data_IF_341166441397
#
_entry.id   IF_341166441397
#
_cell.length_a   1.000
_cell.length_b   1.000
_cell.length_c   1.000
_cell.angle_alpha   90.00
_cell.angle_beta   90.00
_cell.angle_gamma   90.00
#
_symmetry.space_group_name_H-M   'P 1'
#
loop_
_entity.id
_entity.type
_entity.pdbx_description
1 polymer ?
#
# COMPACT_ATOMS: atom_id res chain seq x y z
N UNK A 1 -24.10 -21.74 -9.86
CA UNK A 1 -24.49 -21.07 -9.76
C UNK A 1 -23.43 -19.60 -9.18
N UNK A 2 -23.30 -18.66 -9.89
CA UNK A 2 -22.27 -17.94 -9.53
C UNK A 2 -23.35 -16.58 -8.95
N UNK A 3 -22.74 -15.90 -7.48
CA UNK A 3 -23.81 -15.41 -6.89
C UNK A 3 -23.91 -13.86 -7.67
N UNK A 4 -24.65 -13.09 -7.91
CA UNK A 4 -24.80 -12.02 -8.53
C UNK A 4 -24.45 -10.70 -7.43
N UNK A 5 -24.09 -10.71 -6.11
CA UNK A 5 -24.14 -9.87 -5.53
C UNK A 5 -22.70 -9.77 -5.06
N UNK A 6 -22.24 -8.90 -5.02
CA UNK A 6 -20.50 -8.06 -4.72
C UNK A 6 -20.57 -7.98 -2.89
N UNK A 7 -19.98 -8.87 -2.71
CA UNK A 7 -19.61 -8.76 -1.33
C UNK A 7 -18.41 -7.33 -0.76
N UNK A 8 -18.47 -6.66 0.03
CA UNK A 8 -17.87 -5.84 0.69
C UNK A 8 -16.85 -6.86 1.46
N UNK A 9 -15.68 -6.71 1.34
CA UNK A 9 -14.37 -7.42 1.74
C UNK A 9 -13.36 -6.48 2.21
N UNK A 10 -13.62 -5.51 2.65
CA UNK A 10 -12.62 -4.58 3.33
C UNK A 10 -12.98 -3.20 3.86
N UNK A 11 -13.77 -2.61 4.48
CA UNK A 11 -14.50 -1.36 4.82
C UNK A 11 -15.08 -1.64 5.33
N UNK A 12 -16.23 -1.14 4.88
CA UNK A 12 -17.88 -0.87 4.97
C UNK A 12 -19.03 0.11 6.14
N UNK A 13 -17.71 0.15 7.17
CA UNK A 13 -18.32 0.91 8.62
C UNK A 13 -18.02 2.05 8.19
N UNK A 14 -18.53 2.78 7.22
CA UNK A 14 -18.19 4.31 7.09
C UNK A 14 -16.27 4.65 7.16
N UNK A 15 -16.40 5.96 7.02
CA UNK A 15 -15.66 6.42 6.89
C UNK A 15 -14.47 6.37 8.41
N UNK A 16 -13.42 6.72 8.81
CA UNK A 16 -12.82 6.62 9.87
C UNK A 16 -11.34 5.85 10.17
N UNK A 17 -10.62 6.02 11.59
CA UNK A 17 -9.30 5.12 11.52
C UNK A 17 -9.52 3.79 12.21
N UNK A 18 -10.50 3.61 12.78
CA UNK A 18 -11.08 1.83 13.18
C UNK A 18 -10.08 0.71 12.00
N UNK A 19 -9.68 -0.46 12.50
CA UNK A 19 -9.69 -1.46 11.64
C UNK A 19 -10.79 -1.92 10.80
N UNK A 20 -11.93 -1.73 11.25
CA UNK A 20 -13.15 -1.95 10.11
C UNK A 20 -13.37 -0.87 9.40
N UNK A 21 -12.43 0.14 9.05
CA UNK A 21 -12.40 1.43 8.51
C UNK A 21 -11.70 1.79 7.77
N UNK A 22 -11.53 2.62 6.46
CA UNK A 22 -10.72 3.32 5.64
C UNK A 22 -11.10 4.51 5.45
N UNK A 23 -9.94 5.29 5.18
CA UNK A 23 -10.52 6.93 4.97
C UNK A 23 -9.33 7.57 3.80
N UNK A 24 -10.24 7.70 2.65
CA UNK A 24 -9.67 7.39 1.07
C UNK A 24 -8.15 6.43 0.95
N UNK A 25 -8.59 5.62 0.65
CA UNK A 25 -8.06 4.29 0.43
C UNK A 25 -7.66 4.89 -1.43
N UNK A 26 -6.29 4.93 -1.99
CA UNK A 26 -5.67 5.19 -3.06
C UNK A 26 -5.53 3.73 -4.05
N UNK A 27 -4.94 3.45 -3.43
CA UNK A 27 -4.37 2.03 -3.88
C UNK A 27 -4.73 0.23 -3.09
N UNK A 28 -4.46 -0.69 -3.95
CA UNK A 28 -4.60 -2.27 -3.42
C UNK A 28 -3.86 -3.27 -4.21
N UNK A 29 -3.63 -3.59 -3.87
CA UNK A 29 -2.70 -5.11 -4.47
C UNK A 29 -3.42 -6.03 -3.56
N UNK A 30 -3.31 -7.61 -4.37
CA UNK A 30 -3.24 -8.94 -3.68
C UNK A 30 -2.06 -9.28 -3.28
N UNK A 31 -1.93 -9.89 -2.12
CA UNK A 31 -0.98 -10.67 -1.63
C UNK A 31 -1.34 -12.23 -1.88
N UNK A 32 -0.92 -13.19 -2.37
CA UNK A 32 -1.39 -14.82 -3.16
C UNK A 32 -1.02 -15.09 -1.79
N UNK A 33 0.37 -14.86 -1.51
CA UNK A 33 0.61 -16.29 -0.53
C UNK A 33 0.26 -16.01 0.89
N UNK A 34 -0.92 -14.77 1.38
CA UNK A 34 -1.30 -14.85 2.56
C UNK A 34 -2.68 -14.79 2.18
N UNK A 35 -3.13 -14.64 0.66
CA UNK A 35 -4.81 -14.49 0.68
C UNK A 35 -5.36 -13.43 0.71
N UNK A 36 -4.90 -12.36 0.60
CA UNK A 36 -5.03 -11.13 1.23
C UNK A 36 -4.88 -9.70 0.55
N UNK A 37 -5.78 -8.50 1.23
CA UNK A 37 -5.61 -7.53 0.23
C UNK A 37 -4.41 -6.95 1.45
N UNK A 38 -3.89 -5.84 0.14
CA UNK A 38 -2.76 -4.80 0.80
C UNK A 38 -3.26 -3.55 0.71
N UNK A 39 -3.90 -2.41 0.74
CA UNK A 39 -4.51 -1.34 0.98
C UNK A 39 -4.01 0.25 1.29
N UNK A 40 -3.78 0.63 0.56
CA UNK A 40 -3.09 2.24 0.71
C UNK A 40 -4.19 3.49 1.61
N UNK A 41 -4.34 3.25 2.76
CA UNK A 41 -5.26 4.00 3.39
C UNK A 41 -5.06 5.22 3.99
N UNK A 42 -5.11 6.20 2.92
CA UNK A 42 -3.81 7.14 2.71
C UNK A 42 -3.99 8.10 3.60
N UNK A 43 -5.16 8.88 4.18
CA UNK A 43 -5.80 9.91 5.20
C UNK A 43 -5.33 9.21 6.12
N UNK A 44 -6.06 7.92 6.66
CA UNK A 44 -5.26 7.25 7.84
C UNK A 44 -3.65 6.91 7.95
N UNK A 45 -2.89 7.67 7.18
CA UNK A 45 -1.36 7.33 7.14
C UNK A 45 -1.01 6.22 7.77
N UNK A 46 -1.23 4.84 6.59
CA UNK A 46 -1.21 3.41 6.84
C UNK A 46 -0.98 2.72 5.74
N UNK A 47 -0.85 1.35 5.61
CA UNK A 47 -0.74 0.34 4.86
C UNK A 47 -1.55 -0.39 5.50
N UNK A 48 -2.72 -1.48 5.58
CA UNK A 48 -3.59 -1.85 6.10
C UNK A 48 -3.32 -3.29 4.95
N UNK A 49 -3.28 -4.48 5.88
CA UNK A 49 -3.68 -5.49 5.31
C UNK A 49 -5.10 -6.31 5.81
N UNK A 50 -5.90 -7.06 4.82
CA UNK A 50 -7.13 -7.38 4.81
C UNK A 50 -7.01 -8.88 4.54
N UNK A 51 -7.43 -10.02 5.42
CA UNK A 51 -7.18 -11.73 4.87
C UNK A 51 -8.97 -11.58 4.24
N UNK A 52 -8.85 -12.31 3.03
CA UNK A 52 -10.50 -12.42 2.10
C UNK A 52 -10.82 -13.39 2.41
N UNK A 53 -10.14 -14.19 3.52
CA UNK A 53 -10.80 -15.32 3.62
C UNK A 53 -12.27 -15.10 4.87
N UNK A 54 -13.16 -16.53 4.57
CA UNK A 54 -14.74 -16.21 5.62
C UNK A 54 -14.68 -15.66 6.65
N UNK A 55 -15.03 -14.49 7.13
CA UNK A 55 -14.97 -14.76 8.79
C UNK A 55 -14.21 -12.88 9.25
N UNK A 56 -13.53 -12.71 8.49
CA UNK A 56 -12.84 -11.56 8.35
C UNK A 56 -13.40 -10.26 8.43
N UNK A 57 -13.31 -9.51 9.48
CA UNK A 57 -14.25 -8.13 10.01
C UNK A 57 -13.49 -7.02 10.04
N UNK A 58 -12.25 -6.95 10.47
CA UNK A 58 -11.22 -5.80 10.47
C UNK A 58 -9.67 -6.50 9.37
N UNK A 59 -9.23 -5.05 9.48
CA UNK A 59 -7.68 -5.42 8.96
C UNK A 59 -6.58 -5.05 9.93
N UNK A 60 -5.45 -5.71 9.61
CA UNK A 60 -4.24 -5.38 10.39
C UNK A 60 -3.37 -3.92 9.87
N UNK A 61 -2.79 -3.27 11.14
CA UNK A 61 -1.77 -2.29 10.33
C UNK A 61 -0.58 -3.08 9.76
N UNK A 62 -0.57 -2.98 8.65
CA UNK A 62 1.23 -3.43 8.14
C UNK A 62 2.15 -2.12 8.25
N UNK A 63 2.23 -1.11 8.08
CA UNK A 63 3.14 -0.28 7.98
C UNK A 63 2.22 1.11 8.39
N UNK A 64 3.12 2.04 9.27
CA UNK A 64 2.32 3.49 9.95
C UNK A 64 2.77 4.26 9.10
N UNK A 65 2.47 5.43 9.71
CA UNK A 65 3.20 6.86 9.41
C UNK A 65 3.34 7.01 8.01
N UNK A 66 2.64 6.74 7.31
CA UNK A 66 2.93 6.53 5.78
C UNK A 66 2.21 7.38 4.73
N UNK A 67 2.32 8.38 4.15
CA UNK A 67 1.20 8.58 3.10
C UNK A 67 0.94 8.39 1.87
N UNK A 68 0.84 7.16 1.93
CA UNK A 68 0.66 6.56 0.75
C UNK A 68 0.14 6.84 -0.27
N UNK A 69 0.55 6.34 -1.88
CA UNK A 69 -0.51 6.68 -2.75
C UNK A 69 -0.09 5.15 -3.78
N UNK A 70 0.91 4.77 -3.78
CA UNK A 70 0.56 3.46 -4.60
C UNK A 70 1.68 2.54 -3.87
N UNK A 71 1.20 1.47 -4.28
CA UNK A 71 1.34 0.43 -3.96
C UNK A 71 2.24 -1.12 -4.83
N UNK A 72 2.99 -1.49 -5.00
CA UNK A 72 3.70 -2.57 -5.71
C UNK A 72 4.27 -3.74 -5.01
N UNK A 73 4.29 -4.86 -5.35
CA UNK A 73 5.44 -6.46 -4.69
C UNK A 73 5.44 -6.83 -5.77
N UNK A 74 7.23 -7.16 -5.49
CA UNK A 74 7.66 -8.25 -5.89
C UNK A 74 7.37 -9.61 -6.11
N UNK A 75 8.02 -10.64 -6.62
CA UNK A 75 8.15 -11.77 -6.50
C UNK A 75 8.88 -12.80 -5.09
N UNK A 76 9.40 -11.83 -4.77
CA UNK A 76 10.11 -11.89 -3.24
C UNK A 76 9.61 -11.28 -2.44
N UNK A 77 8.16 -10.91 -2.50
CA UNK A 77 7.30 -10.14 -1.40
C UNK A 77 8.09 -8.80 -0.74
N UNK A 78 8.79 -8.35 -1.51
CA UNK A 78 9.15 -6.67 -0.92
C UNK A 78 8.03 -5.96 -1.39
N UNK A 79 7.81 -5.51 -0.57
CA UNK A 79 6.37 -4.08 -1.04
C UNK A 79 6.98 -2.83 -0.89
N UNK A 80 6.83 -1.79 -1.94
CA UNK A 80 6.97 -0.92 -2.22
C UNK A 80 5.60 0.14 -1.92
N UNK A 81 6.17 1.23 -1.41
CA UNK A 81 5.07 2.38 -1.19
C UNK A 81 6.00 3.44 -1.64
N UNK A 82 5.18 4.24 -2.37
CA UNK A 82 5.12 5.93 -2.63
C UNK A 82 4.69 6.48 -1.41
N UNK A 83 5.78 7.28 -0.29
CA UNK A 83 4.96 8.45 0.08
C UNK A 83 4.95 9.85 -0.18
N UNK A 84 3.67 10.24 -0.50
CA UNK A 84 3.85 11.52 -0.76
C UNK A 84 3.96 12.41 -0.05
N UNK A 85 3.87 12.38 1.02
CA UNK A 85 4.71 13.48 2.36
C UNK A 85 6.19 14.05 2.25
N UNK A 86 6.65 12.68 1.85
CA UNK A 86 8.42 12.90 2.12
C UNK A 86 8.82 12.49 0.77
N UNK A 87 8.37 12.63 -0.44
CA UNK A 87 8.47 12.61 -1.23
C UNK A 87 9.62 10.87 -1.61
N UNK A 88 9.43 10.44 -0.99
CA UNK A 88 10.21 8.98 -1.50
C UNK A 88 9.42 8.09 -1.82
N UNK A 89 9.90 6.42 -2.58
CA UNK A 89 9.46 5.19 -2.78
C UNK A 89 10.59 4.74 -1.57
N UNK A 90 9.78 3.91 -0.81
CA UNK A 90 10.20 2.81 0.54
C UNK A 90 9.90 1.40 -0.38
N UNK A 91 11.19 0.53 0.08
CA UNK A 91 10.51 -0.80 -0.20
C UNK A 91 11.01 -1.60 1.38
N UNK A 92 9.92 -2.28 1.34
CA UNK A 92 9.64 -2.89 2.55
C UNK A 92 9.62 -4.68 2.76
N UNK A 93 10.63 -4.89 3.27
CA UNK A 93 9.86 -6.71 3.48
C UNK A 93 8.91 -6.83 4.57
N UNK A 94 7.76 -7.46 4.43
CA UNK A 94 6.93 -7.77 5.09
C UNK A 94 7.16 -8.03 6.39
N UNK A 95 6.55 -7.58 7.29
CA UNK A 95 7.18 -7.72 8.78
C UNK A 95 8.14 -6.88 8.97
N UNK A 96 8.97 -6.15 8.42
CA UNK A 96 10.13 -5.33 8.86
C UNK A 96 8.82 -3.51 8.74
N UNK A 97 9.38 -2.89 10.13
CA UNK A 97 8.88 -1.42 10.45
C UNK A 97 9.60 -0.59 9.54
N UNK A 98 10.90 -0.55 9.39
CA UNK A 98 11.66 0.35 8.46
C UNK A 98 11.86 -0.19 7.20
N UNK A 99 11.56 0.43 6.01
CA UNK A 99 11.51 0.69 4.82
C UNK A 99 12.89 1.41 4.50
N UNK A 100 13.67 0.58 3.02
CA UNK A 100 14.66 1.34 2.65
C UNK A 100 14.26 1.87 1.37
N UNK A 101 15.09 3.21 1.38
CA UNK A 101 14.58 4.15 0.15
C UNK A 101 15.07 3.79 -1.14
N UNK A 102 15.02 3.46 -2.24
CA UNK A 102 14.89 3.33 -2.99
C UNK A 102 14.79 3.98 -4.66
N UNK A 103 14.23 5.14 -4.22
CA UNK A 103 13.91 6.18 -5.08
C UNK A 103 13.19 7.72 -4.29
N UNK A 104 14.25 8.59 -4.29
CA UNK A 104 13.35 10.16 -4.21
C UNK A 104 14.02 10.58 -3.10
N UNK A 105 13.78 10.73 -1.98
CA UNK A 105 14.09 11.09 -0.98
C UNK A 105 15.18 12.21 -0.38
N UNK A 106 15.07 12.85 -1.88
CA UNK A 106 15.76 14.37 -1.83
C UNK A 106 15.05 15.73 -1.72
N UNK A 107 13.63 15.65 -1.21
CA UNK A 107 12.58 16.17 -1.43
C UNK A 107 12.07 16.84 -2.69
N UNK A 108 11.04 17.26 -3.05
CA UNK A 108 10.21 17.36 -4.39
C UNK A 108 11.29 18.34 -5.21
N UNK A 109 11.58 18.14 -6.59
CA UNK A 109 11.89 18.80 -7.91
C UNK A 109 11.96 18.13 -9.31
N UNK A 110 12.94 18.62 -9.73
CA UNK A 110 13.11 18.16 -11.08
C UNK A 110 14.65 17.28 -11.17
N UNK A 111 15.37 17.39 -10.11
CA UNK A 111 16.66 16.21 -10.34
C UNK A 111 16.21 15.33 -10.29
N UNK A 112 17.29 14.25 -10.59
CA UNK A 112 17.39 12.91 -11.17
C UNK A 112 16.85 11.92 -9.84
N UNK A 113 17.56 12.67 -8.76
CA UNK A 113 17.28 11.96 -7.46
C UNK A 113 16.16 12.46 -6.42
N UNK A 114 14.76 13.34 -7.08
CA UNK A 114 13.71 14.00 -6.52
C UNK A 114 12.59 13.75 -7.25
N UNK A 115 11.31 14.15 -6.56
CA UNK A 115 10.14 13.20 -6.66
C UNK A 115 9.45 14.11 -6.47
N UNK A 116 8.33 14.95 -7.47
CA UNK A 116 7.73 16.10 -7.26
C UNK A 116 6.03 15.67 -6.37
N UNK A 117 5.46 15.08 -7.15
CA UNK A 117 4.17 14.27 -7.30
C UNK A 117 4.54 12.87 -7.37
N UNK A 118 4.40 11.63 -5.96
CA UNK A 118 4.74 10.78 -6.83
C UNK A 118 3.06 9.76 -6.97
N UNK A 119 3.25 9.60 -8.46
CA UNK A 119 2.16 8.75 -9.14
C UNK A 119 2.46 7.14 -8.81
N UNK A 120 1.33 6.37 -9.11
CA UNK A 120 1.42 4.89 -8.97
C UNK A 120 3.17 4.15 -9.43
N UNK A 121 3.51 3.77 -8.80
CA UNK A 121 4.80 2.56 -8.61
C UNK A 121 4.42 1.08 -9.77
N UNK A 122 5.50 0.67 -10.39
CA UNK A 122 5.95 -0.59 -10.92
C UNK A 122 6.84 -0.88 -10.39
N UNK A 123 7.28 -2.83 -10.33
CA UNK A 123 8.24 -2.72 -9.98
C UNK A 123 8.11 -4.23 -11.86
N UNK A 124 9.31 -4.33 -12.43
CA UNK A 124 9.50 -5.27 -12.98
C UNK A 124 10.06 -6.65 -12.28
N UNK A 125 10.45 -7.77 -12.98
CA UNK A 125 10.91 -9.33 -12.55
C UNK A 125 12.57 -8.60 -12.06
N UNK A 126 13.33 -8.03 -12.48
CA UNK A 126 14.64 -7.54 -12.41
C UNK A 126 14.74 -6.22 -11.23
N UNK A 127 13.12 -5.98 -10.34
CA UNK A 127 13.51 -5.41 -9.38
C UNK A 127 13.57 -4.53 -9.36
N UNK A 128 13.45 -3.45 -10.94
CA UNK A 128 13.57 -1.78 -11.17
C UNK A 128 12.18 -1.33 -11.32
N UNK A 129 12.36 -0.54 -10.22
CA UNK A 129 10.90 0.52 -9.73
C UNK A 129 10.88 1.57 -10.99
N UNK A 130 10.12 1.60 -11.31
CA UNK A 130 9.30 3.14 -12.06
C UNK A 130 8.78 3.32 -11.55
N UNK A 131 8.53 5.01 -11.54
CA UNK A 131 8.03 5.78 -10.90
C UNK A 131 7.31 7.36 -11.29
#
# INVERSE_FOLDING_TARGET
>A
MGDTNGQVVAGGHGQGSRLDQLVLPTDVLIDKETDSLIICDQWNRRVVRWSRRSGTTQGDILIDNIKCWGLAMDDQRYLYISDNDKHEVKRYQIGDNNGTIVAGGNGKGADLNQLNWLAYIFVDQQQTVYV
#
